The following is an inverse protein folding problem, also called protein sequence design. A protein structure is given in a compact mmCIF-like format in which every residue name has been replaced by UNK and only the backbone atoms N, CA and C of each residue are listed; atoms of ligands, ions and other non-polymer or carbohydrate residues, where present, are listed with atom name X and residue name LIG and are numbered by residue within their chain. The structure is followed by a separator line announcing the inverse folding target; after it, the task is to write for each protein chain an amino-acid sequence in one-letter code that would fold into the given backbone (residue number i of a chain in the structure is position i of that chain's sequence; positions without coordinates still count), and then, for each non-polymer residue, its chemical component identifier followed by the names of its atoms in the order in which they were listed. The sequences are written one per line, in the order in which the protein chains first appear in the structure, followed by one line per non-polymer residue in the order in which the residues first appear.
data_IF_162406401733
#
_entry.id   IF_162406401733
#
_cell.length_a   1.000
_cell.length_b   1.000
_cell.length_c   1.000
_cell.angle_alpha   90.00
_cell.angle_beta   90.00
_cell.angle_gamma   90.00
#
_symmetry.space_group_name_H-M   'P 1'
#
loop_
_entity.id
_entity.type
_entity.pdbx_description
1 polymer ?
#
# COMPACT_ATOMS: atom_id res chain seq x y z
N UNK A 1 17.94 -8.27 11.35
CA UNK A 1 16.58 -7.41 11.84
C UNK A 1 16.07 -6.52 10.33
N UNK A 2 14.93 -7.51 10.41
CA UNK A 2 13.88 -6.56 9.50
C UNK A 2 13.56 -5.62 9.44
N UNK A 3 13.69 -3.96 9.46
CA UNK A 3 13.89 -2.46 9.76
C UNK A 3 12.04 -2.67 8.78
N UNK A 4 10.99 -2.28 9.71
CA UNK A 4 9.89 -0.93 8.75
C UNK A 4 10.39 0.31 8.93
N UNK A 5 10.32 0.86 7.97
CA UNK A 5 10.03 2.44 7.42
C UNK A 5 8.80 2.83 7.35
N UNK A 6 8.35 4.13 7.70
CA UNK A 6 7.31 4.61 7.22
C UNK A 6 7.67 5.86 5.98
N UNK A 7 6.43 6.28 5.48
CA UNK A 7 6.55 7.31 4.25
C UNK A 7 5.28 7.48 3.88
N UNK A 8 4.98 8.73 3.45
CA UNK A 8 3.77 9.43 3.17
C UNK A 8 4.38 10.05 1.52
N UNK A 9 5.55 9.84 1.16
CA UNK A 9 6.33 10.20 -0.21
C UNK A 9 5.59 9.57 -1.23
N UNK A 10 4.74 9.99 -2.14
CA UNK A 10 4.30 9.63 -3.17
C UNK A 10 5.11 8.90 -4.11
N UNK A 11 6.53 9.19 -4.50
CA UNK A 11 7.59 8.98 -5.48
C UNK A 11 8.15 7.52 -4.97
N UNK A 12 8.28 7.78 -3.30
CA UNK A 12 9.08 6.51 -2.54
C UNK A 12 8.11 5.33 -2.61
N UNK A 13 6.30 5.64 -2.41
CA UNK A 13 5.84 4.39 -2.68
C UNK A 13 5.76 3.96 -4.24
N UNK A 14 6.26 4.85 -4.68
CA UNK A 14 5.45 4.20 -6.11
C UNK A 14 6.74 3.49 -6.63
N UNK A 15 7.69 4.01 -6.27
CA UNK A 15 9.10 3.13 -6.51
C UNK A 15 9.11 1.68 -6.20
N UNK A 16 9.02 1.83 -4.61
CA UNK A 16 9.07 1.04 -4.23
C UNK A 16 7.87 -0.50 -3.95
N UNK A 17 6.95 0.35 -4.94
CA UNK A 17 5.86 -1.01 -5.89
C UNK A 17 6.25 -1.55 -6.91
N UNK A 18 6.70 -0.53 -7.94
CA UNK A 18 7.42 -0.48 -9.46
C UNK A 18 8.28 -1.87 -8.80
N UNK A 19 9.77 -1.49 -8.38
CA UNK A 19 10.55 -2.08 -8.19
C UNK A 19 10.31 -3.53 -7.55
N UNK A 20 8.80 -3.94 -7.18
CA UNK A 20 8.13 -5.31 -6.91
C UNK A 20 6.89 -5.97 -7.58
N UNK A 21 7.47 -4.92 -8.74
CA UNK A 21 6.29 -5.32 -9.42
C UNK A 21 4.53 -5.60 -9.50
N UNK A 22 4.26 -4.53 -8.54
CA UNK A 22 3.14 -4.22 -8.15
C UNK A 22 2.42 -2.98 -8.88
N UNK A 23 1.07 -3.22 -8.32
CA UNK A 23 -0.02 -2.04 -9.02
C UNK A 23 -1.24 -1.48 -8.06
N UNK A 24 -1.57 -0.21 -8.01
CA UNK A 24 -2.19 0.08 -7.19
C UNK A 24 -3.44 -0.41 -7.64
N UNK A 25 -3.71 -0.98 -6.67
CA UNK A 25 -5.48 -1.15 -6.66
C UNK A 25 -6.17 -1.02 -5.81
N UNK A 26 -8.39 -1.08 -5.89
CA UNK A 26 -9.25 -0.82 -5.81
C UNK A 26 -9.87 -2.06 -4.95
N UNK A 27 -10.60 -2.18 -3.83
CA UNK A 27 -11.39 -3.46 -3.33
C UNK A 27 -12.47 -2.89 -4.02
N UNK A 28 -13.46 -3.77 -4.97
CA UNK A 28 -14.53 -3.31 -5.38
C UNK A 28 -15.79 -3.47 -4.70
N UNK A 29 -16.03 -4.11 -3.15
CA UNK A 29 -16.79 -4.10 -2.41
C UNK A 29 -16.38 -3.75 -0.98
N UNK A 30 -17.43 -3.29 -0.36
CA UNK A 30 -18.03 -2.65 0.72
C UNK A 30 -17.10 -2.06 1.45
N UNK A 31 -17.34 -0.68 1.58
CA UNK A 31 -17.39 0.07 3.02
C UNK A 31 -18.54 -0.44 3.68
N UNK A 32 -17.69 -1.15 5.03
CA UNK A 32 -18.21 -1.39 6.29
C UNK A 32 -17.15 -1.94 6.93
N UNK A 33 -16.47 -0.85 7.75
CA UNK A 33 -15.68 -1.12 8.86
C UNK A 33 -14.28 -0.82 8.84
N UNK A 34 -14.09 0.85 9.18
CA UNK A 34 -12.87 0.87 9.65
C UNK A 34 -11.75 1.45 8.59
N UNK A 35 -12.27 2.90 7.70
CA UNK A 35 -10.93 3.63 7.37
C UNK A 35 -9.17 3.35 6.70
N UNK A 36 -9.21 2.07 6.55
CA UNK A 36 -8.02 1.46 5.79
C UNK A 36 -8.12 0.78 4.90
N UNK A 37 -9.35 0.36 4.41
CA UNK A 37 -9.41 -1.22 3.57
C UNK A 37 -9.71 -0.78 2.26
N UNK A 38 -9.66 0.11 1.47
CA UNK A 38 -10.82 0.52 0.20
C UNK A 38 -9.12 0.82 -0.50
N UNK A 39 -8.26 1.10 -0.16
CA UNK A 39 -7.11 0.70 -1.55
C UNK A 39 -5.97 -0.06 -1.00
N UNK A 40 -5.21 -0.78 -1.85
CA UNK A 40 -4.26 -2.16 -1.72
C UNK A 40 -3.04 -1.68 -2.63
N UNK A 41 -2.35 -2.14 -2.78
CA UNK A 41 -0.84 -2.98 -3.50
C UNK A 41 -1.38 -4.43 -4.12
N UNK A 42 -1.69 -4.39 -5.11
CA UNK A 42 -1.34 -5.83 -5.99
C UNK A 42 -0.22 -6.48 -6.34
N UNK A 43 0.66 -7.52 -6.20
CA UNK A 43 1.53 -7.96 -6.74
C UNK A 43 1.46 -9.36 -7.18
N UNK A 44 0.30 -9.59 -7.88
CA UNK A 44 -0.08 -11.06 -7.85
C UNK A 44 -0.55 -11.35 -9.33
N UNK A 45 -0.85 -12.21 -10.36
CA UNK A 45 -2.03 -12.19 -11.03
C UNK A 45 -3.69 -11.48 -10.77
N UNK A 46 -4.27 -10.41 -11.65
CA UNK A 46 -5.61 -9.57 -10.89
C UNK A 46 -6.28 -10.92 -10.02
N UNK A 47 -6.38 -10.40 -8.99
CA UNK A 47 -7.11 -10.63 -7.87
C UNK A 47 -8.76 -10.75 -8.11
N UNK A 48 -9.27 -11.91 -8.06
CA UNK A 48 -10.69 -11.62 -8.42
C UNK A 48 -11.11 -10.62 -7.35
N UNK A 49 -11.96 -9.13 -7.57
CA UNK A 49 -12.20 -8.60 -6.18
C UNK A 49 -11.43 -7.56 -6.49
N UNK A 50 -10.07 -7.39 -6.85
CA UNK A 50 -9.44 -5.85 -6.88
C UNK A 50 -9.60 -5.37 -8.10
N UNK A 51 -9.45 -4.03 -8.37
CA UNK A 51 -9.80 -3.41 -9.49
C UNK A 51 -8.67 -2.70 -9.91
N UNK A 52 -7.99 -2.39 -10.57
CA UNK A 52 -6.53 -1.55 -10.59
C UNK A 52 -7.08 0.13 -11.07
N UNK A 53 -6.32 0.66 -10.21
CA UNK A 53 -6.60 2.05 -10.21
C UNK A 53 -5.96 2.43 -10.43
N UNK A 54 -5.80 4.18 -10.88
CA UNK A 54 -4.78 5.23 -11.12
C UNK A 54 -4.15 4.89 -10.58
N UNK A 55 -2.62 5.92 -10.09
CA UNK A 55 -1.53 6.29 -9.15
C UNK A 55 -2.90 7.84 -8.23
N UNK A 56 -2.66 8.31 -9.46
CA UNK A 56 -3.60 9.75 -8.85
C UNK A 56 -4.74 9.42 -7.63
N UNK A 57 -5.91 8.26 -8.21
CA UNK A 57 -6.72 8.07 -7.50
C UNK A 57 -6.20 7.35 -6.00
N UNK A 58 -5.36 6.71 -5.96
CA UNK A 58 -4.99 5.58 -5.35
C UNK A 58 -4.17 7.12 -4.36
N UNK A 59 -3.36 8.23 -4.64
CA UNK A 59 -2.82 8.90 -3.42
C UNK A 59 -3.54 10.38 -3.56
N UNK A 60 -4.54 10.44 -3.67
CA UNK A 60 -5.74 11.19 -3.86
C UNK A 60 -6.47 10.64 -2.37
N UNK A 61 -6.82 9.31 -2.05
CA UNK A 61 -7.43 8.86 -1.56
C UNK A 61 -6.81 8.63 0.00
N UNK A 62 -5.07 8.09 -0.36
CA UNK A 62 -4.31 7.86 0.77
C UNK A 62 -3.78 9.41 1.60
N UNK A 63 -4.04 10.37 0.98
CA UNK A 63 -4.01 12.16 1.27
C UNK A 63 -5.19 12.29 2.02
N UNK A 64 -6.29 12.36 1.24
CA UNK A 64 -7.94 12.36 1.94
C UNK A 64 -7.54 11.52 3.61
N UNK A 65 -7.12 10.22 3.81
CA UNK A 65 -7.62 9.56 4.63
C UNK A 65 -5.87 10.08 5.79
N UNK A 66 -4.95 10.32 5.63
CA UNK A 66 -3.93 10.68 6.23
C UNK A 66 -3.20 9.70 6.37
N UNK A 67 -3.43 8.93 5.84
CA UNK A 67 -2.11 7.59 6.24
C UNK A 67 -1.12 8.01 5.67
N UNK A 68 0.03 6.72 6.29
CA UNK A 68 1.51 6.16 6.58
C UNK A 68 1.49 5.31 5.75
N UNK A 69 2.23 5.25 4.55
CA UNK A 69 2.97 3.71 4.10
C UNK A 69 4.05 2.84 4.90
N UNK A 70 3.22 2.27 6.15
CA UNK A 70 4.73 1.36 6.25
C UNK A 70 4.98 0.27 5.67
N UNK A 71 6.11 -0.03 5.14
CA UNK A 71 6.85 -1.23 4.26
C UNK A 71 7.78 -1.48 4.86
N UNK A 72 8.52 -2.73 4.53
CA UNK A 72 9.88 -3.30 4.38
C UNK A 72 10.01 -3.92 3.43
N UNK A 73 11.85 -3.90 3.54
CA UNK A 73 12.41 -3.51 2.12
C UNK A 73 12.94 -5.10 2.10
N UNK A 74 13.23 -5.86 3.24
CA UNK A 74 13.77 -6.93 3.06
C UNK A 74 13.13 -7.92 4.11
N UNK A 75 12.93 -8.97 3.87
CA UNK A 75 12.79 -10.23 4.94
C UNK A 75 13.78 -10.34 5.93
N UNK A 76 13.25 -11.57 7.13
CA UNK A 76 14.65 -12.10 7.95
C UNK A 76 15.82 -12.38 6.78
N UNK A 77 15.35 -13.00 5.48
CA UNK A 77 15.78 -14.01 5.08
C UNK A 77 16.90 -13.18 3.99
N UNK A 78 16.56 -11.76 3.98
CA UNK A 78 17.05 -11.10 2.93
C UNK A 78 16.33 -10.97 1.62
N UNK A 79 15.29 -11.69 1.64
CA UNK A 79 14.56 -11.30 -0.15
C UNK A 79 13.61 -9.84 -0.12
N UNK A 80 13.86 -9.33 -1.02
CA UNK A 80 13.04 -8.39 -1.40
C UNK A 80 11.45 -8.88 -0.81
N UNK A 81 10.81 -7.62 0.43
CA UNK A 81 9.74 -8.39 1.13
C UNK A 81 8.69 -7.18 0.38
N UNK A 82 7.57 -8.04 0.08
CA UNK A 82 6.25 -7.36 -0.37
C UNK A 82 5.36 -6.87 0.90
N UNK A 83 5.60 -7.16 2.20
CA UNK A 83 5.30 -6.36 3.24
C UNK A 83 4.78 -5.19 3.41
N UNK A 84 3.58 -4.89 2.82
CA UNK A 84 3.48 -2.92 3.52
C UNK A 84 1.90 -3.11 4.13
N UNK A 85 1.92 -1.88 4.58
CA UNK A 85 0.41 -1.61 5.56
C UNK A 85 -0.13 -0.58 5.36
N UNK A 86 -1.32 0.75 5.53
CA UNK A 86 -1.46 1.67 5.98
C UNK A 86 -1.61 1.47 6.89
N UNK A 87 -1.16 3.08 7.89
CA UNK A 87 -1.31 3.10 9.15
C UNK A 87 -2.07 4.50 9.26
N UNK A 88 -2.75 5.08 9.80
CA UNK A 88 -3.25 6.27 10.28
C UNK A 88 -1.70 7.05 11.45
N UNK A 89 -1.87 8.33 11.19
CA UNK A 89 -0.64 9.19 12.03
C UNK A 89 -0.92 9.23 12.73
N UNK A 90 -2.55 8.89 13.28
CA UNK A 90 -3.49 9.09 14.97
C UNK A 90 -2.73 7.97 15.78
N UNK A 91 -2.31 7.29 15.31
CA UNK A 91 -1.98 6.21 16.43
C UNK A 91 -0.77 7.04 17.42
N UNK A 92 -0.87 7.57 18.35
CA UNK A 92 0.45 8.39 19.38
C UNK A 92 -0.35 8.77 20.34
#
# INVERSE_FOLDING_TARGET
MSESHTTTDHKKIKKWVDERGGAPATVKETGKGGHAGIFRIDFGPKEEGLEEISWEEFFKKFDETHLQFLYQDKTKDGKLSRFHKFVSADKT
#
